data_IF_833551678199
#
_entry.id   IF_833551678199
#
_cell.length_a   1.000
_cell.length_b   1.000
_cell.length_c   1.000
_cell.angle_alpha   90.00
_cell.angle_beta   90.00
_cell.angle_gamma   90.00
#
_symmetry.space_group_name_H-M   'P 1'
#
loop_
_entity.id
_entity.type
_entity.pdbx_description
1 polymer ?
#
# COMPACT_ATOMS: atom_id res chain seq x y z
N UNK A 1 19.32 21.80 13.50
CA UNK A 1 18.57 21.76 12.24
C UNK A 1 19.86 20.68 11.10
N UNK A 2 19.58 18.63 11.85
CA UNK A 2 20.28 18.07 10.88
C UNK A 2 20.08 18.00 9.59
N UNK A 3 20.74 18.36 8.81
CA UNK A 3 20.80 18.34 7.21
C UNK A 3 20.97 16.67 6.94
N UNK A 4 20.19 15.86 6.52
CA UNK A 4 20.28 14.59 6.41
C UNK A 4 20.92 14.68 5.07
N UNK A 5 22.21 14.11 5.05
CA UNK A 5 23.24 13.84 3.62
C UNK A 5 23.55 12.02 3.47
N UNK A 6 22.97 11.92 2.07
CA UNK A 6 23.10 10.85 1.52
C UNK A 6 24.51 9.63 1.67
N UNK A 7 24.13 8.48 2.96
CA UNK A 7 25.56 7.40 2.99
C UNK A 7 24.89 6.49 2.27
N UNK A 8 25.43 6.14 0.84
CA UNK A 8 25.32 4.86 0.52
C UNK A 8 25.86 3.70 1.35
N UNK A 9 25.45 2.82 1.52
CA UNK A 9 25.70 1.37 2.29
C UNK A 9 25.91 0.22 0.71
N UNK A 10 27.52 0.21 0.61
CA UNK A 10 27.84 -0.23 -0.52
C UNK A 10 26.99 -2.06 -0.85
N UNK A 11 26.13 -2.33 -0.31
CA UNK A 11 26.35 -4.06 -0.51
C UNK A 11 24.59 -4.23 -0.88
N UNK A 12 23.93 -3.35 -1.26
CA UNK A 12 22.47 -3.54 -2.08
C UNK A 12 22.27 -2.41 -2.78
N UNK A 13 22.68 -1.02 -2.39
CA UNK A 13 22.52 -0.23 -3.37
C UNK A 13 21.19 1.29 -2.84
N UNK A 14 20.56 0.62 -1.60
CA UNK A 14 19.69 1.27 -0.94
C UNK A 14 19.95 2.66 0.01
N UNK A 15 19.90 3.51 0.14
CA UNK A 15 19.93 4.72 0.21
C UNK A 15 18.54 5.62 1.09
N UNK A 16 18.54 5.91 1.88
CA UNK A 16 17.32 6.62 2.45
C UNK A 16 17.20 8.06 2.08
N UNK A 17 16.46 8.28 1.40
CA UNK A 17 16.25 10.13 0.68
C UNK A 17 15.19 10.56 0.90
N UNK A 18 14.86 12.25 0.88
CA UNK A 18 14.12 12.95 1.69
C UNK A 18 13.41 13.83 0.12
N UNK A 19 12.64 13.94 -0.44
CA UNK A 19 12.63 14.88 -1.52
C UNK A 19 12.46 16.09 -0.57
N UNK A 20 12.59 17.21 -1.59
CA UNK A 20 12.37 18.77 -1.31
C UNK A 20 11.02 19.23 -0.56
N UNK A 21 11.24 19.90 0.37
CA UNK A 21 9.47 19.96 0.82
C UNK A 21 8.85 18.48 1.28
N UNK A 22 9.28 17.65 1.17
CA UNK A 22 8.71 16.45 1.77
C UNK A 22 9.30 16.29 3.66
N UNK A 23 7.93 16.05 4.47
CA UNK A 23 8.93 15.79 5.61
C UNK A 23 9.09 14.23 6.20
N UNK A 24 8.67 13.48 5.22
CA UNK A 24 8.56 12.08 5.24
C UNK A 24 10.20 11.78 4.90
N UNK A 25 10.86 10.50 4.63
CA UNK A 25 12.07 9.66 4.27
C UNK A 25 11.65 8.61 3.73
N UNK A 26 11.97 8.01 2.64
CA UNK A 26 11.95 6.98 2.16
C UNK A 26 12.76 6.10 1.91
N UNK A 27 12.70 4.68 1.50
CA UNK A 27 13.52 3.92 0.76
C UNK A 27 13.47 3.63 -0.40
N UNK A 28 15.10 4.12 -0.89
CA UNK A 28 15.28 4.18 -2.36
C UNK A 28 16.28 3.33 -2.92
N UNK A 29 16.49 2.95 -4.17
CA UNK A 29 17.03 2.72 -4.79
C UNK A 29 18.11 3.35 -5.74
N UNK A 30 19.46 3.48 -6.22
CA UNK A 30 19.91 3.99 -7.32
C UNK A 30 19.69 2.96 -8.46
N UNK A 31 19.27 3.42 -9.79
CA UNK A 31 19.43 3.02 -11.15
C UNK A 31 20.64 2.55 -11.49
N UNK A 32 21.24 1.73 -11.90
CA UNK A 32 22.31 1.22 -11.99
C UNK A 32 22.89 1.57 -13.52
N UNK A 33 21.21 1.70 -14.30
CA UNK A 33 21.32 2.18 -15.76
C UNK A 33 21.18 3.63 -16.14
N UNK A 34 20.21 4.32 -15.79
CA UNK A 34 20.05 5.33 -15.71
C UNK A 34 20.42 6.25 -14.79
N UNK A 35 21.21 6.07 -13.95
CA UNK A 35 21.55 6.50 -12.48
C UNK A 35 20.89 7.31 -11.92
N UNK A 36 19.64 7.61 -12.05
CA UNK A 36 18.51 7.73 -11.56
C UNK A 36 17.96 7.21 -9.84
N UNK A 37 17.71 7.78 -8.84
CA UNK A 37 17.17 7.47 -7.56
C UNK A 37 15.78 7.15 -7.78
N UNK A 38 15.01 5.94 -7.55
CA UNK A 38 13.88 5.28 -7.90
C UNK A 38 13.63 4.71 -6.24
N UNK A 39 12.14 5.09 -5.94
CA UNK A 39 11.55 4.32 -5.17
C UNK A 39 11.54 2.70 -4.50
N UNK A 40 12.29 2.29 -4.01
CA UNK A 40 12.46 1.16 -3.79
C UNK A 40 11.17 -0.01 -2.58
N UNK A 41 11.42 -0.76 -3.27
CA UNK A 41 9.84 -1.75 -3.10
C UNK A 41 10.28 -3.30 -2.42
N UNK A 42 9.56 -3.40 -1.94
CA UNK A 42 9.59 -5.04 -1.16
C UNK A 42 8.26 -5.65 -1.86
N UNK A 43 8.08 -6.85 -2.35
CA UNK A 43 7.21 -7.84 -3.25
C UNK A 43 7.48 -8.97 -1.76
N UNK A 44 5.93 -9.20 -1.35
CA UNK A 44 5.60 -9.80 -0.19
C UNK A 44 4.40 -10.90 -0.76
N UNK A 45 4.15 -12.36 -0.67
CA UNK A 45 3.24 -13.17 -1.39
C UNK A 45 3.04 -13.57 0.09
N UNK A 46 1.70 -13.35 0.53
CA UNK A 46 0.58 -13.78 1.22
C UNK A 46 -0.54 -14.21 1.08
N UNK A 47 -1.44 -14.85 2.47
CA UNK A 47 -2.74 -14.86 1.63
C UNK A 47 -3.62 -13.47 2.99
N UNK A 48 -4.84 -13.00 2.11
CA UNK A 48 -5.71 -11.83 2.97
C UNK A 48 -5.97 -12.30 4.04
N UNK A 49 -6.03 -11.39 4.86
CA UNK A 49 -6.76 -11.54 6.31
C UNK A 49 -7.71 -10.53 6.72
N UNK A 50 -7.30 -9.34 6.13
CA UNK A 50 -8.38 -7.83 6.30
C UNK A 50 -7.57 -7.36 4.98
N UNK A 51 -9.06 -6.33 4.69
CA UNK A 51 -8.74 -5.90 3.42
C UNK A 51 -9.65 -4.25 3.80
N UNK A 52 -9.27 -3.01 3.43
CA UNK A 52 -9.94 -2.54 2.85
C UNK A 52 -9.62 -1.52 1.89
N UNK A 53 -9.83 -1.82 0.83
CA UNK A 53 -9.42 -1.22 -0.58
C UNK A 53 -10.99 -0.63 -1.17
N UNK A 54 -10.36 0.32 -2.30
CA UNK A 54 -12.20 1.28 -2.77
C UNK A 54 -12.76 -0.15 -3.54
N UNK A 55 -13.93 0.35 -3.83
CA UNK A 55 -14.57 1.47 -3.64
C UNK A 55 -14.92 1.69 -2.04
N UNK A 56 -14.78 3.04 -1.84
CA UNK A 56 -15.48 3.53 -0.19
C UNK A 56 -16.77 3.90 -0.49
N UNK A 57 -17.41 3.63 0.59
CA UNK A 57 -18.49 3.97 0.52
C UNK A 57 -19.05 4.73 1.98
N UNK A 58 -19.67 6.06 1.64
CA UNK A 58 -19.95 6.98 2.84
C UNK A 58 -21.64 5.95 3.01
N UNK A 59 -21.25 5.85 4.82
CA UNK A 59 -22.92 5.04 5.18
C UNK A 59 -24.55 6.36 5.11
N UNK A 60 -23.74 7.42 4.32
CA UNK A 60 -24.87 8.81 4.66
C UNK A 60 -23.86 10.14 4.08
N UNK A 61 -25.53 10.98 3.30
CA UNK A 61 -24.70 12.27 3.12
C UNK A 61 -24.20 13.22 4.32
N UNK A 62 -24.11 12.29 5.17
CA UNK A 62 -23.64 13.78 6.09
C UNK A 62 -22.63 14.43 6.63
N UNK A 63 -21.99 15.56 6.60
CA UNK A 63 -21.13 15.76 6.83
C UNK A 63 -19.92 15.28 7.85
N UNK A 64 -20.30 14.62 8.73
CA UNK A 64 -19.76 13.59 10.05
C UNK A 64 -18.88 12.10 9.30
N UNK A 65 -20.15 12.08 7.71
CA UNK A 65 -19.76 11.09 7.16
C UNK A 65 -18.50 11.13 6.27
N UNK A 66 -19.12 11.97 5.50
CA UNK A 66 -17.50 12.65 4.48
C UNK A 66 -16.70 13.05 5.12
N UNK A 67 -16.28 13.67 6.32
CA UNK A 67 -14.81 14.12 6.77
C UNK A 67 -14.64 12.47 7.30
N UNK A 68 -15.17 11.29 7.52
CA UNK A 68 -14.48 10.43 7.57
C UNK A 68 -14.09 9.68 6.64
N UNK A 69 -14.91 9.42 5.42
CA UNK A 69 -14.39 9.13 4.25
C UNK A 69 -13.31 9.93 3.70
N UNK A 70 -12.80 11.64 4.00
CA UNK A 70 -11.52 12.05 3.65
C UNK A 70 -10.35 11.52 4.34
N UNK A 71 -10.59 10.68 5.58
CA UNK A 71 -9.40 10.23 6.23
C UNK A 71 -9.23 8.81 6.15
N UNK A 72 -10.17 8.27 5.24
CA UNK A 72 -9.86 6.68 4.87
C UNK A 72 -8.88 6.28 4.17
N UNK A 73 -8.57 5.20 4.66
CA UNK A 73 -7.24 3.73 4.60
C UNK A 73 -7.33 3.02 3.70
N UNK A 74 -6.40 3.32 2.62
CA UNK A 74 -6.04 1.99 1.67
C UNK A 74 -5.38 1.12 3.24
N UNK A 75 -5.74 -0.43 3.03
CA UNK A 75 -5.08 -1.35 3.62
C UNK A 75 -5.17 -2.28 3.62
N UNK A 76 -3.84 -3.31 3.07
CA UNK A 76 -4.10 -4.78 3.31
C UNK A 76 -3.03 -5.53 4.17
N UNK A 77 -3.85 -6.34 5.14
CA UNK A 77 -3.26 -7.24 5.75
C UNK A 77 -3.11 -8.48 5.66
N UNK A 78 -1.34 -9.26 5.08
CA UNK A 78 -1.59 -10.30 5.00
C UNK A 78 -1.16 -11.25 6.22
N UNK A 79 -0.99 -12.93 5.91
CA UNK A 79 -0.43 -13.48 6.58
C UNK A 79 0.11 -14.66 5.83
N UNK A 80 1.59 -15.26 6.08
CA UNK A 80 1.81 -16.46 5.98
C UNK A 80 1.70 -18.50 6.17
N UNK A 81 0.63 -18.06 7.16
CA UNK A 81 0.03 -19.69 7.99
C UNK A 81 1.54 -20.40 8.37
N UNK A 82 2.71 -19.72 8.89
CA UNK A 82 4.17 -20.61 8.72
C UNK A 82 4.78 -20.64 7.37
N UNK A 83 4.67 -20.19 6.40
CA UNK A 83 5.22 -20.31 5.65
C UNK A 83 6.71 -19.56 5.88
N UNK A 84 7.94 -20.39 5.51
CA UNK A 84 8.85 -19.68 5.88
C UNK A 84 8.96 -18.66 4.73
N UNK A 85 9.14 -18.78 3.55
CA UNK A 85 8.69 -17.64 2.28
C UNK A 85 8.80 -16.54 3.19
N UNK A 86 7.60 -16.05 3.32
CA UNK A 86 6.81 -15.18 4.24
C UNK A 86 7.47 -14.78 5.44
N UNK A 87 7.65 -15.33 6.31
CA UNK A 87 8.38 -15.09 7.22
C UNK A 87 10.20 -14.75 7.45
N UNK A 88 10.32 -14.88 6.18
CA UNK A 88 11.98 -14.51 5.81
C UNK A 88 12.05 -13.18 4.99
N UNK A 89 10.90 -12.75 4.25
CA UNK A 89 10.90 -11.69 3.89
C UNK A 89 9.92 -10.72 4.71
N UNK A 90 9.51 -10.59 5.98
CA UNK A 90 9.25 -10.46 6.81
C UNK A 90 10.42 -9.78 7.88
N UNK A 91 11.00 -10.69 8.04
CA UNK A 91 12.39 -10.73 8.79
C UNK A 91 13.06 -9.98 7.81
N UNK A 92 13.52 -9.80 6.14
CA UNK A 92 14.54 -8.90 5.91
C UNK A 92 13.78 -7.91 5.99
N UNK A 93 12.48 -7.05 5.77
CA UNK A 93 11.78 -5.94 6.01
C UNK A 93 12.23 -5.71 7.41
N UNK A 94 12.30 -6.75 8.60
CA UNK A 94 12.99 -5.79 9.52
C UNK A 94 14.24 -5.66 9.48
N UNK A 95 15.39 -5.85 8.94
CA UNK A 95 16.60 -5.63 8.70
C UNK A 95 16.65 -4.32 7.97
N UNK A 96 15.58 -4.22 6.67
CA UNK A 96 15.43 -3.23 5.78
C UNK A 96 14.98 -1.65 6.85
N UNK A 97 14.54 -1.70 7.53
CA UNK A 97 13.53 -1.10 9.18
C UNK A 97 15.11 -0.93 10.01
N UNK A 98 15.73 -1.44 10.38
CA UNK A 98 17.23 -1.13 11.14
C UNK A 98 17.86 -0.24 10.55
N UNK A 99 18.27 0.05 8.84
CA UNK A 99 18.53 0.72 8.23
C UNK A 99 17.91 2.29 8.75
N UNK A 100 16.71 2.49 8.99
CA UNK A 100 15.91 3.72 9.42
C UNK A 100 16.27 4.21 10.72
N UNK A 101 16.60 3.15 11.47
CA UNK A 101 16.85 2.81 13.00
C UNK A 101 18.17 4.33 12.89
N UNK A 102 19.37 3.75 12.44
CA UNK A 102 20.68 4.44 12.44
C UNK A 102 20.54 5.84 12.00
N UNK A 103 19.48 6.33 11.50
CA UNK A 103 19.42 7.92 10.73
C UNK A 103 18.06 8.26 11.49
N UNK A 104 17.56 7.53 12.15
CA UNK A 104 16.32 8.18 13.01
C UNK A 104 16.19 7.62 14.79
N UNK A 105 17.06 8.05 15.47
CA UNK A 105 16.81 7.91 16.94
C UNK A 105 15.27 7.83 17.56
N UNK A 106 14.65 6.47 17.72
CA UNK A 106 13.38 6.58 18.11
C UNK A 106 12.59 5.87 17.15
N UNK A 107 12.76 5.73 15.81
CA UNK A 107 12.06 5.17 15.11
C UNK A 107 11.45 4.06 15.43
N UNK A 108 10.01 3.95 15.15
CA UNK A 108 9.48 2.65 15.83
C UNK A 108 8.77 2.09 14.40
N UNK A 109 9.10 0.52 14.18
CA UNK A 109 8.14 -0.13 13.28
C UNK A 109 7.44 -1.10 14.39
N UNK A 110 5.93 -1.02 14.40
CA UNK A 110 5.46 -1.70 15.46
C UNK A 110 5.69 -3.50 14.47
N UNK A 111 6.00 -3.86 15.23
CA UNK A 111 6.00 -5.49 14.82
C UNK A 111 4.54 -6.44 15.43
N UNK A 112 4.08 -6.63 14.14
CA UNK A 112 3.36 -7.74 14.27
C UNK A 112 3.31 -9.12 13.52
N UNK A 113 2.56 -9.99 13.93
CA UNK A 113 2.50 -11.34 13.47
C UNK A 113 2.04 -11.41 12.13
N UNK A 114 1.34 -10.44 11.65
CA UNK A 114 0.44 -9.87 10.22
C UNK A 114 1.20 -8.80 9.44
N UNK A 115 1.72 -8.73 8.37
CA UNK A 115 2.08 -8.17 7.67
C UNK A 115 1.41 -6.78 7.28
N UNK A 116 1.08 -5.96 7.69
CA UNK A 116 0.22 -4.62 7.39
C UNK A 116 0.78 -3.34 6.49
N UNK A 117 0.41 -3.19 5.42
CA UNK A 117 0.33 -2.42 4.43
C UNK A 117 -0.90 -1.78 4.22
N UNK A 118 -0.17 -0.04 4.07
CA UNK A 118 -1.84 1.03 4.41
C UNK A 118 -1.07 2.30 4.64
N UNK A 119 -1.46 3.08 3.10
CA UNK A 119 -1.43 4.60 3.39
C UNK A 119 -3.18 5.34 3.02
N UNK A 120 -2.88 6.54 3.17
CA UNK A 120 -3.95 7.23 2.94
C UNK A 120 -4.80 7.61 1.81
N UNK A 121 -6.19 7.22 1.75
CA UNK A 121 -6.41 7.52 0.12
C UNK A 121 -6.11 9.06 -0.37
N UNK A 122 -7.05 9.87 1.21
CA UNK A 122 -6.62 10.76 0.54
C UNK A 122 -5.96 11.98 1.15
N UNK A 123 -4.88 12.96 0.99
CA UNK A 123 -3.64 13.36 1.57
C UNK A 123 -4.37 15.22 1.96
N UNK A 124 -4.23 15.84 2.77
CA UNK A 124 -4.87 17.40 2.97
C UNK A 124 -4.36 18.03 2.21
N UNK A 125 -4.36 19.02 1.45
CA UNK A 125 -4.31 19.88 0.41
C UNK A 125 -2.65 20.44 1.06
N UNK A 126 -2.70 20.71 2.09
CA UNK A 126 -1.27 21.85 2.96
C UNK A 126 -0.35 20.74 2.89
N UNK A 127 -0.29 19.29 2.94
CA UNK A 127 0.80 18.29 2.73
C UNK A 127 0.86 17.83 1.63
N UNK A 128 0.62 18.30 0.33
CA UNK A 128 0.59 18.00 -0.96
C UNK A 128 1.26 18.83 -1.82
N UNK A 129 2.23 20.04 -1.46
CA UNK A 129 3.10 20.85 -2.16
C UNK A 129 4.27 19.95 -2.84
N UNK A 130 4.45 19.53 -4.20
CA UNK A 130 5.28 19.17 -5.11
C UNK A 130 4.55 17.68 -5.39
N UNK A 131 3.77 17.48 -5.46
CA UNK A 131 3.18 16.17 -5.64
C UNK A 131 2.03 16.10 -6.28
N UNK A 132 2.41 15.55 -7.76
CA UNK A 132 1.23 15.17 -8.58
C UNK A 132 -0.46 15.00 -8.00
N UNK A 133 -1.21 15.38 -8.40
CA UNK A 133 -2.68 14.67 -8.43
C UNK A 133 -3.41 13.49 -9.22
N UNK A 134 -3.51 12.64 -8.83
CA UNK A 134 -4.11 11.97 -9.56
C UNK A 134 -5.76 11.61 -9.40
N UNK A 135 -6.11 11.74 -11.00
CA UNK A 135 -7.83 11.48 -10.57
C UNK A 135 -7.86 10.16 -10.23
N UNK A 136 -9.10 10.16 -9.55
CA UNK A 136 -9.78 8.99 -9.04
C UNK A 136 -11.10 8.62 -10.27
N UNK A 137 -10.50 7.35 -11.03
CA UNK A 137 -11.26 6.88 -11.70
C UNK A 137 -12.51 6.06 -11.52
N UNK A 138 -13.05 5.64 -12.24
CA UNK A 138 -14.75 5.28 -12.27
C UNK A 138 -14.15 3.64 -11.49
N UNK A 139 -13.10 2.67 -11.39
CA UNK A 139 -12.63 1.78 -11.20
C UNK A 139 -12.80 1.83 -9.67
N UNK A 140 -12.06 2.72 -8.96
CA UNK A 140 -12.05 2.97 -7.47
C UNK A 140 -13.47 3.76 -6.85
N UNK A 141 -14.15 4.51 -7.82
CA UNK A 141 -15.20 5.80 -7.40
C UNK A 141 -16.56 5.33 -8.31
N UNK A 142 -17.14 3.45 -8.15
CA UNK A 142 -18.17 3.76 -9.07
C UNK A 142 -19.31 4.02 -9.17
N UNK A 143 -19.88 4.64 -7.50
CA UNK A 143 -20.96 5.25 -7.49
C UNK A 143 -20.50 6.92 -6.69
N UNK A 144 -19.74 7.56 -7.62
CA UNK A 144 -19.27 8.96 -7.39
C UNK A 144 -19.35 9.43 -6.02
N UNK A 145 -19.44 8.63 -4.74
CA UNK A 145 -19.46 8.79 -3.78
C UNK A 145 -17.82 9.90 -2.65
N UNK A 146 -16.79 8.97 -3.54
CA UNK A 146 -15.52 9.74 -3.13
C UNK A 146 -16.06 11.12 -3.85
N UNK A 147 -16.60 11.94 -4.99
CA UNK A 147 -16.37 13.01 -5.42
C UNK A 147 -16.75 13.73 -4.62
N UNK A 148 -17.78 13.02 -3.35
CA UNK A 148 -18.41 14.41 -1.86
C UNK A 148 -17.63 14.90 -1.28
N UNK A 149 -16.25 14.21 -1.36
CA UNK A 149 -14.80 14.75 -0.58
C UNK A 149 -14.66 16.16 -0.98
N UNK A 150 -14.03 16.80 -0.15
CA UNK A 150 -14.13 18.44 -0.21
C UNK A 150 -12.55 18.45 -1.09
N UNK A 151 -12.58 18.42 -2.57
CA UNK A 151 -11.33 18.19 -2.78
C UNK A 151 -10.41 19.63 -2.99
N UNK A 152 -11.05 20.81 -2.22
CA UNK A 152 -10.28 21.89 -1.94
C UNK A 152 -9.56 21.48 -0.84
N UNK A 153 -9.65 20.53 -0.13
CA UNK A 153 -8.82 20.56 1.29
C UNK A 153 -8.51 18.91 1.48
N UNK A 154 -8.72 18.03 0.59
CA UNK A 154 -8.28 16.85 0.57
C UNK A 154 -7.83 15.91 -1.41
N UNK A 155 -6.50 15.80 -1.54
CA UNK A 155 -6.49 15.61 -2.80
C UNK A 155 -6.04 13.76 -2.68
N UNK A 156 -5.98 13.37 -3.91
CA UNK A 156 -5.89 11.78 -4.23
C UNK A 156 -3.89 12.07 -5.01
N UNK A 157 -3.47 11.54 -4.69
CA UNK A 157 -2.12 11.83 -5.54
C UNK A 157 -1.28 10.85 -5.39
N UNK A 158 0.34 10.45 -6.50
CA UNK A 158 0.96 9.59 -6.41
C UNK A 158 1.36 8.63 -5.64
N UNK A 159 1.25 9.30 -4.38
CA UNK A 159 1.56 8.72 -2.85
C UNK A 159 0.57 7.70 -2.68
N UNK A 160 -0.18 8.00 -2.73
CA UNK A 160 -2.03 7.60 -2.43
C UNK A 160 -2.34 6.40 -3.51
N UNK A 161 -1.97 6.76 -4.85
CA UNK A 161 -2.08 5.47 -5.71
C UNK A 161 -1.87 3.93 -5.43
N UNK A 162 -2.61 3.04 -5.63
CA UNK A 162 -2.37 1.31 -5.39
C UNK A 162 -2.93 1.18 -6.85
N UNK A 163 -1.66 0.29 -7.44
CA UNK A 163 -2.35 -0.30 -8.74
C UNK A 163 -2.86 -2.01 -8.56
N UNK A 164 -3.34 -2.33 -8.95
CA UNK A 164 -4.62 -3.45 -8.85
C UNK A 164 -4.06 -4.43 -9.89
N UNK A 165 -3.93 -5.52 -10.16
CA UNK A 165 -3.44 -6.31 -10.93
C UNK A 165 -4.09 -8.01 -10.74
N UNK A 166 -4.50 -8.65 -12.01
CA UNK A 166 -4.70 -9.91 -11.85
C UNK A 166 -3.77 -11.08 -12.65
N UNK A 167 -2.52 -11.81 -11.83
CA UNK A 167 -2.30 -12.64 -12.81
C UNK A 167 -3.02 -14.16 -13.40
N UNK A 168 -3.16 -13.66 -15.05
CA UNK A 168 -3.26 -14.48 -15.78
C UNK A 168 -2.42 -15.81 -16.12
N UNK A 169 -3.05 -16.79 -16.45
CA UNK A 169 -1.96 -17.38 -17.30
C UNK A 169 -2.12 -17.65 -19.07
N UNK A 170 -1.71 -16.91 -19.66
CA UNK A 170 -1.65 -16.40 -20.93
C UNK A 170 -0.68 -17.27 -22.26
N UNK A 171 -1.13 -17.69 -23.06
CA UNK A 171 -0.10 -18.73 -23.57
C UNK A 171 1.46 -19.28 -22.98
N UNK A 172 1.09 -19.69 -21.87
CA UNK A 172 2.00 -20.28 -21.21
C UNK A 172 2.84 -18.95 -20.45
N UNK A 173 2.69 -17.92 -20.87
CA UNK A 173 3.30 -16.98 -19.93
C UNK A 173 2.22 -16.40 -19.15
N UNK A 174 2.98 -15.62 -17.87
CA UNK A 174 2.38 -15.17 -17.25
C UNK A 174 2.18 -13.48 -17.43
N UNK A 175 1.06 -13.44 -17.33
CA UNK A 175 0.52 -11.37 -17.62
C UNK A 175 -0.20 -10.89 -16.22
N UNK A 176 0.31 -9.63 -16.32
CA UNK A 176 -0.15 -9.16 -15.05
C UNK A 176 -1.36 -7.79 -15.92
N UNK A 177 -2.79 -8.73 -15.62
CA UNK A 177 -3.43 -7.74 -16.38
C UNK A 177 -4.38 -6.55 -15.05
N UNK A 178 -4.55 -5.24 -15.89
CA UNK A 178 -4.95 -4.16 -14.51
C UNK A 178 -6.27 -4.52 -14.41
N UNK A 179 -6.82 -4.03 -13.17
CA UNK A 179 -8.28 -4.59 -12.75
C UNK A 179 -8.64 -3.71 -12.10
N UNK A 180 -9.88 -3.92 -11.36
CA UNK A 180 -10.62 -2.99 -9.76
C UNK A 180 -10.26 -3.37 -8.75
N UNK A 181 -9.95 -3.24 -7.74
CA UNK A 181 -9.92 -3.58 -6.51
C UNK A 181 -11.25 -4.30 -5.86
N UNK A 182 -11.93 -4.17 -6.11
CA UNK A 182 -13.21 -4.90 -5.85
C UNK A 182 -13.21 -6.53 -5.70
N UNK A 183 -12.08 -6.83 -6.47
CA UNK A 183 -12.51 -8.28 -6.91
C UNK A 183 -11.71 -8.85 -5.82
N UNK A 184 -10.73 -8.17 -4.90
CA UNK A 184 -10.06 -8.79 -3.98
C UNK A 184 -10.69 -9.50 -2.40
N UNK A 185 -10.62 -10.38 -2.26
CA UNK A 185 -11.18 -11.03 -0.78
C UNK A 185 -10.23 -11.48 0.10
N UNK A 186 -10.52 -11.45 1.28
CA UNK A 186 -10.37 -12.13 2.42
C UNK A 186 -9.85 -13.86 2.26
N UNK A 187 -8.83 -14.32 2.32
CA UNK A 187 -8.52 -15.56 2.00
C UNK A 187 -7.91 -16.17 0.27
N UNK A 188 -7.84 -14.47 -0.16
CA UNK A 188 -7.62 -14.74 -1.44
C UNK A 188 -5.57 -14.75 -1.29
N UNK A 189 -4.84 -15.36 -2.07
CA UNK A 189 -3.14 -15.48 -2.66
C UNK A 189 -3.35 -14.10 -3.16
N UNK A 190 -2.48 -13.75 -2.53
CA UNK A 190 -1.79 -12.17 -3.17
C UNK A 190 -0.51 -11.93 -3.19
N UNK A 191 0.19 -11.10 -4.38
CA UNK A 191 1.53 -10.40 -4.06
C UNK A 191 1.27 -8.85 -4.13
N UNK A 192 1.59 -8.36 -2.65
CA UNK A 192 1.83 -6.86 -2.56
C UNK A 192 3.19 -5.96 -2.79
N UNK A 193 3.06 -4.89 -3.45
CA UNK A 193 4.57 -4.63 -3.62
C UNK A 193 4.02 -3.61 -2.57
N UNK A 194 5.36 -3.23 -1.60
CA UNK A 194 5.14 -1.96 -0.68
C UNK A 194 6.51 -1.04 -0.41
N UNK A 195 6.62 -0.40 -0.12
CA UNK A 195 7.60 0.76 -0.08
C UNK A 195 7.66 1.09 1.31
N UNK A 196 8.89 1.20 1.86
CA UNK A 196 8.98 1.69 3.58
C UNK A 196 9.40 3.12 3.62
N UNK A 197 8.21 3.99 4.15
CA UNK A 197 8.33 5.75 4.29
C UNK A 197 8.13 5.91 5.93
N UNK A 198 9.74 6.32 6.58
CA UNK A 198 9.71 6.74 7.81
C UNK A 198 8.74 8.35 7.91
N UNK A 199 7.87 8.91 8.96
CA UNK A 199 7.68 9.61 8.83
C UNK A 199 7.54 10.25 10.13
N UNK A 200 8.30 11.90 10.31
CA UNK A 200 7.80 11.73 11.76
C UNK A 200 6.68 12.46 12.42
N UNK A 201 6.65 12.08 13.77
CA UNK A 201 5.46 12.79 14.38
C UNK A 201 5.79 13.16 15.62
N UNK A 202 5.96 14.44 16.09
CA UNK A 202 6.09 15.43 17.76
C UNK A 202 7.14 14.09 18.59
N UNK A 203 8.51 14.45 18.00
CA UNK A 203 9.70 13.70 18.84
C UNK A 203 9.83 12.36 18.23
N UNK A 204 8.99 11.66 17.64
CA UNK A 204 8.99 10.05 17.13
C UNK A 204 9.31 10.15 15.89
N UNK A 205 9.73 9.11 15.28
CA UNK A 205 9.49 8.46 13.60
C UNK A 205 9.32 7.17 14.40
N UNK A 206 7.70 7.31 12.59
CA UNK A 206 7.39 5.92 12.80
C UNK A 206 7.11 5.10 10.93
N UNK A 207 8.02 4.38 10.87
CA UNK A 207 8.24 3.74 9.41
C UNK A 207 7.02 3.03 9.20
N UNK A 208 6.25 3.25 8.39
CA UNK A 208 4.95 2.58 7.47
C UNK A 208 5.61 1.74 6.38
N UNK A 209 4.65 1.14 5.98
CA UNK A 209 5.03 0.00 4.66
C UNK A 209 3.68 0.79 4.04
N UNK A 210 3.72 1.75 2.85
CA UNK A 210 2.76 2.12 2.16
C UNK A 210 3.15 1.42 1.28
N UNK A 211 1.15 1.36 0.78
CA UNK A 211 0.77 0.09 -0.52
C UNK A 211 1.27 0.53 -1.90
N UNK A 212 1.95 -0.43 -2.59
CA UNK A 212 1.93 0.60 -4.18
C UNK A 212 1.59 -0.22 -5.29
N UNK A 213 1.33 -1.82 -5.05
CA UNK A 213 0.30 -2.74 -5.75
C UNK A 213 -0.35 -4.01 -5.32
N UNK A 214 -1.00 -4.43 -5.46
CA UNK A 214 -1.56 -6.02 -4.97
C UNK A 214 -2.16 -6.66 -6.39
N UNK A 215 -1.73 -7.86 -6.32
CA UNK A 215 -1.94 -8.26 -7.95
C UNK A 215 -2.60 -10.09 -6.64
N UNK A 216 -3.62 -10.16 -7.57
CA UNK A 216 -4.14 -11.66 -7.07
C UNK A 216 -3.63 -12.86 -7.74
N UNK A 217 -2.99 -13.41 -7.04
CA UNK A 217 -2.41 -15.00 -7.41
C UNK A 217 -2.95 -15.89 -7.70
N UNK A 218 -4.02 -16.29 -6.72
CA UNK A 218 -5.06 -17.40 -6.53
C UNK A 218 -6.21 -16.57 -5.61
N UNK A 219 -7.66 -16.99 -6.17
CA UNK A 219 -8.43 -16.46 -5.37
C UNK A 219 -9.63 -17.74 -5.49
N UNK A 220 -9.14 -19.19 -5.77
CA UNK A 220 -10.28 -20.34 -6.24
C UNK A 220 -10.66 -20.21 -5.02
N UNK A 221 -10.14 -20.21 -3.44
CA UNK A 221 -10.96 -20.75 -2.06
C UNK A 221 -12.03 -19.52 -2.20
N UNK A 222 -11.98 -18.28 -2.48
CA UNK A 222 -12.96 -17.86 -2.23
C UNK A 222 -14.19 -17.67 -3.63
N UNK A 223 -13.78 -17.86 -4.74
CA UNK A 223 -14.63 -18.22 -5.85
C UNK A 223 -15.38 -19.31 -5.66
N UNK A 224 -14.81 -20.47 -5.64
CA UNK A 224 -15.53 -21.89 -5.02
C UNK A 224 -16.62 -21.22 -3.85
N UNK A 225 -16.29 -20.77 -2.99
CA UNK A 225 -17.22 -20.32 -1.77
C UNK A 225 -18.47 -19.13 -2.30
N UNK A 226 -17.93 -18.75 -3.08
CA UNK A 226 -19.81 -17.94 -4.03
C UNK A 226 -20.61 -19.05 -4.50
N UNK A 227 -20.07 -19.89 -5.27
CA UNK A 227 -20.61 -20.94 -5.85
C UNK A 227 -21.98 -22.06 -4.87
N UNK A 228 -21.01 -22.09 -4.04
CA UNK A 228 -21.75 -23.09 -2.74
C UNK A 228 -22.73 -22.01 -2.03
N UNK A 229 -22.54 -20.78 -2.03
CA UNK A 229 -23.77 -20.44 -1.24
C UNK A 229 -25.04 -19.86 -1.93
N UNK A 230 -24.45 -19.69 -3.28
CA UNK A 230 -25.41 -19.35 -4.45
C UNK A 230 -26.58 -21.11 -5.01
N UNK A 231 -25.91 -21.88 -4.44
CA UNK A 231 -26.43 -23.09 -4.40
C UNK A 231 -27.36 -23.54 -3.90
N UNK A 232 -27.21 -23.25 -2.00
CA UNK A 232 -27.84 -23.59 -1.25
C UNK A 232 -28.94 -22.33 -0.99
N UNK A 233 -28.93 -21.41 -1.72
CA UNK A 233 -30.45 -20.57 -1.72
C UNK A 233 -31.27 -20.98 -3.08
N UNK A 234 -31.00 -22.14 -4.43
CA UNK A 234 -31.94 -22.25 -4.96
C UNK A 234 -32.34 -23.93 -4.79
N UNK A 235 -32.18 -24.46 -3.53
CA UNK A 235 -32.58 -25.55 -2.72
C UNK A 235 -34.18 -25.01 -2.48
N UNK A 236 -34.73 -26.14 -2.16
CA UNK A 236 -36.34 -26.53 -2.43
C UNK A 236 -36.89 -25.76 -1.05
#
# INVERSE_FOLDING_TARGET
MYGMDAETTETIGLCISRQDGDVASRLTQRNDKTGDTEEATIALQGIVCKINLPPFEARTSRPDDLKRLAHVRQSITLTGLGSKHFEQTVENSHRAYSMFSRYTPNARLIPTPEFLASNRFFTPAKQCAGLETVNVNAELNPRGTLAKVDWSKYLHTEDNSVDYYILTDGDGEKRYTPTAPIIFQIGDIVEIMVSMMCIPSKGNFTVKLILRSVTLLDGNLTTVHQNHKTQRRQGP
#
